data_IF_231096333207
#
_entry.id   IF_231096333207
#
_cell.length_a   1.000
_cell.length_b   1.000
_cell.length_c   1.000
_cell.angle_alpha   90.00
_cell.angle_beta   90.00
_cell.angle_gamma   90.00
#
_symmetry.space_group_name_H-M   'P 1'
#
loop_
_entity.id
_entity.type
_entity.pdbx_description
1 polymer ?
#
# COMPACT_ATOMS: atom_id res chain seq x y z
N UNK A 1 13.81 64.71 17.32
CA UNK A 1 14.10 63.37 18.00
C UNK A 1 13.52 62.22 16.51
N UNK A 2 14.13 61.41 15.14
CA UNK A 2 13.67 60.74 14.94
C UNK A 2 12.72 59.41 15.33
N UNK A 3 12.10 59.06 15.65
CA UNK A 3 10.79 57.88 16.04
C UNK A 3 11.80 56.82 15.06
N UNK A 4 12.53 55.61 15.66
CA UNK A 4 12.65 54.52 15.11
C UNK A 4 11.59 53.51 15.28
N UNK A 5 10.68 53.22 14.19
CA UNK A 5 9.79 52.35 14.47
C UNK A 5 10.25 51.41 14.65
N UNK A 6 10.08 49.98 15.31
CA UNK A 6 10.46 48.48 14.90
C UNK A 6 9.69 47.68 14.15
N UNK A 7 10.64 47.71 13.39
CA UNK A 7 9.94 46.58 12.10
C UNK A 7 10.38 45.15 12.93
N UNK A 8 9.86 45.10 14.40
CA UNK A 8 9.70 43.61 14.70
C UNK A 8 8.47 42.72 14.68
N UNK A 9 7.42 43.00 13.84
CA UNK A 9 6.38 42.06 13.75
C UNK A 9 6.62 41.90 12.30
N UNK A 10 7.06 41.10 12.20
CA UNK A 10 6.75 39.83 10.76
C UNK A 10 7.20 38.43 10.51
N UNK A 11 7.84 38.00 11.87
CA UNK A 11 8.11 36.21 12.19
C UNK A 11 7.37 35.44 12.66
N UNK A 12 5.89 35.65 13.30
CA UNK A 12 4.60 34.76 13.59
C UNK A 12 3.78 34.97 12.20
N UNK A 13 3.52 33.64 12.33
CA UNK A 13 2.05 32.47 12.04
C UNK A 13 2.75 32.97 10.17
N UNK A 14 3.45 32.14 9.68
CA UNK A 14 3.13 31.24 8.56
C UNK A 14 2.03 30.03 8.98
N UNK A 15 0.92 30.71 9.33
CA UNK A 15 -0.33 29.40 9.36
C UNK A 15 -0.09 28.31 7.86
N UNK A 16 0.17 27.02 8.74
CA UNK A 16 0.82 26.05 7.96
C UNK A 16 -0.60 25.68 7.55
N UNK A 17 -0.46 26.10 5.73
CA UNK A 17 -1.87 25.22 5.51
C UNK A 17 -2.29 23.99 5.79
N UNK A 18 -3.49 23.70 6.47
CA UNK A 18 -2.95 21.77 6.84
C UNK A 18 -3.13 20.91 5.44
N UNK A 19 -3.80 21.69 4.65
CA UNK A 19 -3.87 20.75 2.71
C UNK A 19 -2.47 20.64 2.51
N UNK A 20 -1.33 21.64 2.34
CA UNK A 20 -0.33 22.05 2.36
C UNK A 20 1.09 20.73 3.00
N UNK A 21 0.48 20.86 4.38
CA UNK A 21 1.24 19.77 5.44
C UNK A 21 0.62 18.30 4.76
N UNK A 22 -0.46 17.87 4.68
CA UNK A 22 -0.70 16.75 3.97
C UNK A 22 0.23 16.66 2.51
N UNK A 23 -0.18 17.55 2.07
CA UNK A 23 0.50 17.02 0.42
C UNK A 23 1.69 16.65 0.76
N UNK A 24 2.87 17.76 1.33
CA UNK A 24 4.31 17.06 1.98
C UNK A 24 4.39 15.47 2.78
N UNK A 25 3.28 15.25 3.80
CA UNK A 25 3.31 14.22 4.97
C UNK A 25 3.38 12.40 3.33
N UNK A 26 1.88 12.96 2.45
CA UNK A 26 2.22 12.27 1.09
C UNK A 26 3.08 12.12 0.31
N UNK A 27 3.81 12.74 0.10
CA UNK A 27 4.97 12.85 -1.02
C UNK A 27 5.81 12.39 0.10
N UNK A 28 6.44 12.89 0.95
CA UNK A 28 7.74 12.21 1.83
C UNK A 28 7.35 10.57 2.03
N UNK A 29 6.01 10.13 2.48
CA UNK A 29 6.11 8.86 2.17
C UNK A 29 6.02 8.10 0.78
N UNK A 30 5.67 8.39 -0.14
CA UNK A 30 5.62 8.05 -1.56
C UNK A 30 7.29 7.87 -1.64
N UNK A 31 8.28 8.98 -1.35
CA UNK A 31 9.67 8.99 -1.45
C UNK A 31 10.61 8.06 -0.95
N UNK A 32 9.68 7.82 0.75
CA UNK A 32 10.36 6.49 0.88
C UNK A 32 9.98 4.90 0.53
N UNK A 33 8.68 4.76 -0.09
CA UNK A 33 8.25 3.93 -0.45
C UNK A 33 8.93 3.12 -1.74
N UNK A 34 9.50 4.19 -2.30
CA UNK A 34 10.37 4.22 -3.82
C UNK A 34 11.50 4.12 -3.16
N UNK A 35 12.20 4.87 -2.61
CA UNK A 35 13.39 4.43 -1.96
C UNK A 35 13.57 2.66 -1.63
N UNK A 36 12.97 2.59 -0.78
CA UNK A 36 12.87 1.31 -0.30
C UNK A 36 12.95 -0.02 -1.35
N UNK A 37 11.75 0.51 -2.05
CA UNK A 37 11.88 -0.72 -3.65
C UNK A 37 12.87 -0.68 -4.56
N UNK A 38 13.80 0.81 -4.84
CA UNK A 38 14.55 0.61 -5.36
C UNK A 38 15.99 0.04 -4.84
N UNK A 39 15.74 0.51 -3.42
CA UNK A 39 16.62 -0.71 -2.54
C UNK A 39 17.18 -1.94 -2.66
N UNK A 40 15.63 -2.42 -2.31
CA UNK A 40 15.51 -3.59 -2.98
C UNK A 40 16.05 -4.28 -4.07
N UNK A 41 15.40 -3.67 -4.79
CA UNK A 41 15.50 -3.94 -6.25
C UNK A 41 16.76 -3.75 -6.85
N UNK A 42 17.57 -2.96 -6.55
CA UNK A 42 19.05 -2.91 -6.73
C UNK A 42 20.40 -4.29 -6.18
N UNK A 43 19.39 -4.36 -5.09
CA UNK A 43 20.12 -5.75 -4.29
C UNK A 43 20.17 -6.96 -4.80
N UNK A 44 18.43 -7.30 -5.33
CA UNK A 44 18.28 -8.48 -5.86
C UNK A 44 18.46 -8.73 -7.20
N UNK A 45 19.16 -7.48 -8.11
CA UNK A 45 19.39 -7.55 -9.25
C UNK A 45 20.58 -7.74 -9.16
N UNK A 46 21.65 -6.75 -8.25
CA UNK A 46 22.65 -6.76 -8.25
C UNK A 46 23.22 -8.51 -7.99
N UNK A 47 22.59 -9.37 -6.62
CA UNK A 47 22.90 -10.75 -6.84
C UNK A 47 22.66 -11.71 -7.63
N UNK A 48 21.81 -11.51 -8.25
CA UNK A 48 21.01 -12.14 -9.27
C UNK A 48 22.07 -12.77 -10.67
N UNK A 49 22.39 -11.17 -10.78
CA UNK A 49 23.06 -11.03 -12.15
C UNK A 49 22.59 -10.99 -13.57
N UNK A 50 21.13 -11.20 -13.29
CA UNK A 50 20.19 -11.54 -14.43
C UNK A 50 19.10 -10.40 -14.36
N UNK A 51 18.61 -10.71 -14.92
CA UNK A 51 17.03 -10.23 -15.50
C UNK A 51 16.08 -11.42 -15.50
N UNK A 52 16.61 -12.67 -16.01
CA UNK A 52 16.05 -13.38 -16.08
C UNK A 52 15.50 -14.33 -14.67
N UNK A 53 15.68 -14.56 -13.56
CA UNK A 53 14.95 -14.69 -12.63
C UNK A 53 14.05 -14.06 -12.38
N UNK A 54 13.33 -14.53 -12.32
CA UNK A 54 11.81 -14.09 -12.72
C UNK A 54 11.28 -14.07 -10.80
N UNK A 55 11.75 -15.06 -9.55
CA UNK A 55 11.98 -14.79 -8.88
C UNK A 55 12.04 -13.38 -7.95
N UNK A 56 12.60 -13.20 -8.44
CA UNK A 56 13.19 -11.21 -7.89
C UNK A 56 12.17 -10.63 -8.25
N UNK A 57 11.52 -10.38 -8.95
CA UNK A 57 10.10 -9.62 -9.12
C UNK A 57 9.13 -9.90 -8.56
N UNK A 58 9.12 -10.80 -8.07
CA UNK A 58 7.61 -11.70 -6.53
C UNK A 58 8.08 -10.29 -5.60
N UNK A 59 9.25 -9.95 -4.80
CA UNK A 59 9.41 -9.08 -3.47
C UNK A 59 8.90 -7.83 -3.97
N UNK A 60 9.10 -7.17 -5.29
CA UNK A 60 8.99 -5.95 -5.84
C UNK A 60 8.03 -5.74 -6.19
N UNK A 61 7.42 -6.80 -7.11
CA UNK A 61 5.90 -6.69 -7.22
C UNK A 61 5.03 -6.38 -5.81
N UNK A 62 5.37 -6.77 -4.92
CA UNK A 62 4.68 -7.46 -3.52
C UNK A 62 5.16 -5.91 -3.09
N UNK A 63 5.90 -5.59 -2.85
CA UNK A 63 6.34 -3.96 -2.30
C UNK A 63 5.38 -2.81 -3.08
N UNK A 64 5.52 -2.75 -4.29
CA UNK A 64 4.80 -1.84 -5.45
C UNK A 64 3.28 -2.15 -5.27
N UNK A 65 2.46 -3.42 -4.85
CA UNK A 65 1.23 -3.41 -4.64
C UNK A 65 1.10 -2.86 -3.30
N UNK A 66 1.91 -3.34 -1.87
CA UNK A 66 1.08 -3.24 -0.56
C UNK A 66 2.28 -1.97 0.16
N UNK A 67 2.68 -1.55 -0.26
CA UNK A 67 3.79 -0.77 0.39
C UNK A 67 3.51 1.08 -0.73
N UNK A 68 3.86 0.97 -1.36
CA UNK A 68 3.56 2.40 -2.57
C UNK A 68 2.19 2.38 -2.52
N UNK A 69 1.24 1.48 -3.17
CA UNK A 69 -0.23 1.75 -3.43
C UNK A 69 -1.02 1.55 -2.24
N UNK A 70 -1.08 0.46 -1.94
CA UNK A 70 -2.23 0.51 -0.67
C UNK A 70 -3.00 1.71 0.46
N UNK A 71 -1.31 2.48 0.55
CA UNK A 71 -2.00 3.49 1.56
C UNK A 71 -2.88 4.41 1.20
N UNK A 72 -2.81 4.73 -0.07
CA UNK A 72 -3.44 5.90 -1.24
C UNK A 72 -4.83 5.05 -1.60
N UNK A 73 -4.59 3.65 -1.39
CA UNK A 73 -5.90 3.14 -1.58
C UNK A 73 -6.87 3.65 -0.22
N UNK A 74 -6.05 3.38 0.72
CA UNK A 74 -6.79 3.46 2.04
C UNK A 74 -7.12 4.63 2.55
N UNK A 75 -6.63 5.82 2.02
CA UNK A 75 -6.96 7.18 1.90
C UNK A 75 -7.92 7.59 1.31
N UNK A 76 -7.86 7.29 0.25
CA UNK A 76 -9.43 7.60 -0.54
C UNK A 76 -10.54 6.69 -0.36
N UNK A 77 -10.52 5.75 0.73
CA UNK A 77 -11.97 5.27 1.76
C UNK A 77 -12.45 6.37 2.94
N UNK A 78 -11.22 6.87 3.23
CA UNK A 78 -11.00 8.10 4.42
C UNK A 78 -11.73 9.18 4.12
N UNK A 79 -11.38 9.72 2.64
CA UNK A 79 -11.95 10.92 2.49
C UNK A 79 -13.12 10.90 1.71
N UNK A 80 -13.68 9.77 0.87
CA UNK A 80 -14.99 9.44 0.69
C UNK A 80 -16.04 9.53 2.03
N UNK A 81 -15.29 8.42 3.13
CA UNK A 81 -16.30 8.70 4.69
C UNK A 81 -16.42 10.17 5.17
N UNK A 82 -15.28 10.94 4.93
CA UNK A 82 -15.22 12.32 5.35
C UNK A 82 -15.90 13.48 4.31
N UNK A 83 -16.43 12.69 3.06
CA UNK A 83 -17.22 13.20 2.38
C UNK A 83 -18.48 13.45 2.75
N UNK A 84 -18.88 11.86 3.17
CA UNK A 84 -20.46 12.08 3.63
C UNK A 84 -21.29 12.67 4.90
N UNK A 85 -19.83 13.17 5.42
CA UNK A 85 -20.58 14.28 6.61
C UNK A 85 -20.29 15.61 7.06
N UNK A 86 -20.19 16.34 5.38
CA UNK A 86 -20.45 17.22 5.23
C UNK A 86 -21.24 18.27 4.49
N UNK A 87 -21.20 19.67 4.71
CA UNK A 87 -22.17 20.87 3.70
C UNK A 87 -21.33 20.86 2.55
N UNK A 88 -22.74 21.10 1.81
CA UNK A 88 -22.31 21.30 -0.19
C UNK A 88 -21.46 22.57 -0.73
N UNK A 89 -20.61 23.38 0.57
CA UNK A 89 -20.37 24.61 0.19
C UNK A 89 -19.31 24.38 0.31
N UNK A 90 -18.17 23.17 1.20
CA UNK A 90 -16.65 23.03 0.66
C UNK A 90 -16.22 22.43 -0.18
N UNK A 91 -15.22 23.12 -0.98
CA UNK A 91 -14.15 22.98 -2.48
C UNK A 91 -13.39 21.73 -2.53
N UNK A 92 -14.00 20.54 -2.37
CA UNK A 92 -13.41 19.09 -2.14
C UNK A 92 -13.81 18.46 -3.69
N UNK A 93 -13.16 17.48 -3.98
CA UNK A 93 -12.93 16.62 -4.85
C UNK A 93 -14.49 15.54 -4.43
N UNK A 94 -15.08 15.98 -6.15
CA UNK A 94 -16.77 15.20 -6.35
C UNK A 94 -16.22 13.84 -5.63
N UNK A 95 -17.54 13.35 -4.92
CA UNK A 95 -17.31 11.78 -4.56
C UNK A 95 -17.33 10.88 -5.50
N UNK A 96 -17.50 11.42 -6.90
CA UNK A 96 -17.55 9.90 -7.95
C UNK A 96 -15.99 10.18 -8.82
N UNK A 97 -15.42 11.25 -8.23
CA UNK A 97 -13.91 11.49 -8.87
C UNK A 97 -13.39 10.19 -7.44
N UNK A 98 -13.54 10.60 -6.43
CA UNK A 98 -12.42 9.61 -5.20
C UNK A 98 -13.07 8.61 -5.77
N UNK A 99 -14.18 7.87 -5.77
CA UNK A 99 -14.57 6.24 -5.79
C UNK A 99 -13.30 5.91 -7.60
N UNK A 100 -13.54 6.81 -8.49
CA UNK A 100 -12.85 6.43 -9.90
C UNK A 100 -10.91 6.06 -8.97
N UNK A 101 -10.87 7.04 -8.42
CA UNK A 101 -9.26 7.36 -7.80
C UNK A 101 -8.86 5.91 -7.22
N UNK A 102 -9.95 5.63 -5.96
CA UNK A 102 -10.07 4.53 -5.73
C UNK A 102 -9.81 3.20 -6.11
N UNK A 103 -10.76 2.78 -7.23
CA UNK A 103 -10.74 1.83 -7.84
C UNK A 103 -9.48 1.81 -9.11
N UNK A 104 -9.10 2.96 -9.47
CA UNK A 104 -8.17 2.61 -10.23
C UNK A 104 -7.12 1.95 -9.59
N UNK A 105 -6.65 2.65 -8.32
CA UNK A 105 -5.25 2.38 -7.10
C UNK A 105 -5.40 1.11 -6.62
N UNK A 106 -7.27 0.32 -6.58
CA UNK A 106 -6.68 -1.05 -6.32
C UNK A 106 -7.02 -2.02 -7.04
N UNK A 107 -7.17 -1.18 -8.66
CA UNK A 107 -6.62 -2.24 -9.63
C UNK A 107 -5.00 -2.88 -9.78
N UNK A 108 -4.20 -1.54 -10.13
CA UNK A 108 -2.79 -1.26 -9.93
C UNK A 108 -2.09 -2.28 -9.19
N UNK A 109 -3.18 -1.93 -7.96
CA UNK A 109 -2.09 -2.81 -6.41
C UNK A 109 -2.51 -4.37 -6.99
N UNK A 110 -3.68 -4.76 -7.58
CA UNK A 110 -3.95 -5.99 -7.70
C UNK A 110 -3.12 -6.78 -8.63
N UNK A 111 -3.21 -5.95 -9.71
CA UNK A 111 -2.24 -6.44 -10.99
C UNK A 111 -0.56 -6.35 -10.21
N UNK A 112 -0.42 -5.74 -9.75
CA UNK A 112 1.23 -5.67 -8.81
C UNK A 112 1.11 -7.07 -8.26
N UNK A 113 0.17 -6.87 -7.08
CA UNK A 113 0.11 -8.10 -6.24
C UNK A 113 -0.01 -9.25 -7.65
N UNK A 114 -1.09 -9.69 -8.40
CA UNK A 114 -1.05 -11.42 -9.60
C UNK A 114 0.36 -11.28 -9.74
N UNK A 115 1.23 -10.23 -10.29
CA UNK A 115 2.61 -10.34 -11.47
C UNK A 115 3.64 -10.69 -10.11
N UNK A 116 3.39 -10.71 -8.98
CA UNK A 116 4.56 -10.78 -7.95
C UNK A 116 3.80 -12.20 -7.23
N UNK A 117 2.57 -12.88 -7.40
CA UNK A 117 2.08 -14.36 -7.17
C UNK A 117 2.33 -15.23 -8.35
N UNK A 118 2.34 -14.66 -9.65
CA UNK A 118 2.35 -14.86 -11.16
C UNK A 118 4.19 -15.78 -11.31
N UNK A 119 4.98 -14.82 -10.36
CA UNK A 119 6.14 -14.97 -10.50
C UNK A 119 6.93 -16.38 -9.43
N UNK A 120 6.30 -16.36 -8.26
CA UNK A 120 6.45 -17.38 -7.33
C UNK A 120 6.18 -19.01 -7.96
N UNK A 121 4.80 -18.64 -8.64
CA UNK A 121 3.95 -19.70 -8.83
C UNK A 121 4.94 -20.48 -9.99
N UNK A 122 5.22 -19.81 -11.24
CA UNK A 122 5.97 -19.96 -12.74
C UNK A 122 7.80 -20.34 -11.77
N UNK A 123 7.86 -19.79 -10.62
CA UNK A 123 9.30 -20.34 -9.59
C UNK A 123 8.89 -21.64 -9.60
N UNK A 124 7.97 -22.07 -8.87
CA UNK A 124 7.58 -23.50 -8.59
C UNK A 124 7.61 -24.49 -9.30
N UNK A 125 6.60 -24.57 -9.89
CA UNK A 125 6.26 -25.45 -11.58
C UNK A 125 7.64 -25.19 -11.86
N UNK A 126 8.39 -24.30 -12.32
CA UNK A 126 10.00 -24.61 -13.06
C UNK A 126 10.67 -25.32 -12.49
N UNK A 127 10.79 -25.28 -10.91
CA UNK A 127 11.35 -26.08 -10.00
C UNK A 127 11.49 -27.21 -9.15
N UNK A 128 10.25 -27.76 -9.42
CA UNK A 128 9.72 -28.73 -8.93
C UNK A 128 9.40 -28.34 -7.07
N UNK A 129 9.03 -27.15 -7.00
CA UNK A 129 9.45 -26.94 -5.44
C UNK A 129 7.63 -27.42 -4.81
N UNK A 130 7.63 -27.61 -3.60
CA UNK A 130 6.67 -27.90 -2.85
C UNK A 130 5.46 -26.52 -2.93
N UNK A 131 4.35 -26.88 -3.03
CA UNK A 131 3.39 -25.36 -2.38
C UNK A 131 3.20 -25.37 -0.90
N UNK A 132 2.76 -24.25 -0.39
CA UNK A 132 2.39 -23.94 0.83
C UNK A 132 3.15 -24.83 1.68
N UNK A 133 4.41 -25.03 1.93
CA UNK A 133 5.17 -25.39 2.97
C UNK A 133 5.93 -24.07 3.40
N UNK A 134 5.81 -22.55 3.76
CA UNK A 134 6.11 -21.83 4.56
C UNK A 134 5.45 -20.72 5.49
N UNK A 135 5.25 -20.82 6.43
CA UNK A 135 4.61 -19.88 7.33
C UNK A 135 3.85 -18.45 6.26
N UNK A 136 5.15 -17.91 5.27
CA UNK A 136 5.11 -16.85 4.41
C UNK A 136 4.62 -16.86 3.56
N UNK A 137 4.47 -18.42 2.58
CA UNK A 137 3.39 -18.72 1.36
C UNK A 137 2.04 -19.07 1.69
N UNK A 138 1.88 -19.52 3.12
CA UNK A 138 0.50 -19.95 3.76
C UNK A 138 -0.37 -17.74 3.77
N UNK A 139 0.43 -17.28 4.99
CA UNK A 139 -0.14 -15.71 5.00
C UNK A 139 -0.19 -15.12 3.83
N UNK A 140 0.54 -15.59 2.78
CA UNK A 140 0.62 -15.12 1.52
C UNK A 140 -0.56 -15.52 0.80
N UNK A 141 -1.00 -16.75 0.55
CA UNK A 141 -1.86 -16.77 -0.04
C UNK A 141 -3.57 -16.50 0.86
N UNK A 142 -3.79 -16.73 1.75
CA UNK A 142 -4.28 -16.01 2.64
C UNK A 142 -4.82 -14.67 2.32
N UNK A 143 -3.83 -13.79 2.21
CA UNK A 143 -3.63 -12.45 1.67
C UNK A 143 -4.48 -12.31 0.07
N UNK A 144 -3.70 -13.13 -0.65
CA UNK A 144 -4.09 -12.77 -2.12
C UNK A 144 -5.46 -13.67 -2.23
N UNK A 145 -6.26 -14.44 -1.61
CA UNK A 145 -7.97 -14.75 -1.73
C UNK A 145 -8.01 -13.70 -0.86
N UNK A 146 -7.96 -12.92 0.10
CA UNK A 146 -8.54 -11.57 0.80
C UNK A 146 -8.74 -10.99 -0.28
N UNK A 147 -7.47 -10.43 -1.10
CA UNK A 147 -7.55 -9.45 -2.16
C UNK A 147 -8.78 -9.89 -3.24
N UNK A 148 -8.87 -11.13 -3.86
CA UNK A 148 -10.21 -11.54 -4.76
C UNK A 148 -11.29 -11.58 -4.54
N UNK A 149 -11.64 -11.43 -3.24
CA UNK A 149 -12.69 -11.14 -2.33
C UNK A 149 -12.98 -9.55 -2.57
N UNK A 150 -11.75 -9.03 -2.08
CA UNK A 150 -12.39 -7.53 -2.39
C UNK A 150 -12.47 -6.83 -3.36
N UNK A 151 -12.43 -6.92 -4.44
CA UNK A 151 -12.04 -7.06 -5.78
C UNK A 151 -13.78 -7.12 -6.24
N UNK A 152 -14.07 -8.58 -5.57
CA UNK A 152 -15.84 -9.20 -5.43
C UNK A 152 -16.44 -8.23 -5.11
N UNK A 153 -16.45 -7.91 -3.81
CA UNK A 153 -17.27 -7.24 -2.69
C UNK A 153 -17.20 -5.58 -3.54
N UNK A 154 -15.95 -5.42 -3.83
CA UNK A 154 -15.86 -4.02 -4.64
C UNK A 154 -16.85 -3.62 -5.85
N UNK A 155 -16.48 -4.75 -6.80
CA UNK A 155 -17.41 -5.30 -8.24
C UNK A 155 -19.30 -5.03 -7.55
N UNK A 156 -19.77 -5.99 -6.84
CA UNK A 156 -20.80 -5.76 -6.10
C UNK A 156 -21.48 -4.77 -5.59
N UNK A 157 -20.21 -3.81 -4.86
CA UNK A 157 -21.17 -2.86 -4.37
C UNK A 157 -21.57 -1.12 -5.41
N UNK A 158 -20.67 -1.98 -6.47
CA UNK A 158 -20.43 -0.62 -7.86
C UNK A 158 -21.20 -0.54 -9.00
N UNK A 159 -21.81 -2.38 -9.13
CA UNK A 159 -22.23 -2.45 -10.58
C UNK A 159 -23.32 -3.64 -10.25
N UNK A 160 -23.79 -3.74 -9.19
CA UNK A 160 -25.03 -4.51 -9.11
C UNK A 160 -25.99 -4.59 -7.48
N UNK A 161 -25.26 -3.63 -6.52
CA UNK A 161 -26.31 -2.88 -5.67
C UNK A 161 -26.61 -1.31 -5.86
N UNK A 162 -27.71 -1.17 -5.94
CA UNK A 162 -28.15 0.49 -6.15
C UNK A 162 -28.16 0.99 -4.20
N UNK A 163 -27.80 2.48 -4.47
CA UNK A 163 -27.72 3.31 -3.39
C UNK A 163 -28.77 2.79 -1.73
N UNK A 164 -30.03 2.16 -2.64
CA UNK A 164 -31.48 2.01 -1.82
C UNK A 164 -31.47 0.41 -1.08
N UNK A 165 -30.21 -0.34 -1.81
CA UNK A 165 -30.42 -1.69 -1.86
C UNK A 165 -30.45 -2.07 -0.09
N UNK A 166 -31.20 -2.87 0.71
CA UNK A 166 -31.49 -3.10 2.17
C UNK A 166 -29.72 -3.79 2.55
N UNK A 167 -29.04 -5.02 1.57
CA UNK A 167 -28.33 -5.60 1.72
C UNK A 167 -26.58 -5.03 1.19
N UNK A 168 -26.49 -3.84 1.12
CA UNK A 168 -25.27 -2.79 1.04
C UNK A 168 -24.53 -2.32 1.93
N UNK A 169 -25.35 -1.99 3.19
CA UNK A 169 -24.44 -1.42 4.47
C UNK A 169 -23.47 -2.96 5.04
N UNK A 170 -24.23 -4.15 4.74
CA UNK A 170 -23.39 -5.42 5.21
C UNK A 170 -22.51 -5.66 4.12
N UNK A 171 -22.74 -4.99 2.80
CA UNK A 171 -21.66 -6.13 2.30
C UNK A 171 -20.20 -4.47 1.81
N UNK A 172 -21.01 -3.42 2.40
CA UNK A 172 -19.94 -2.15 2.72
C UNK A 172 -19.04 -2.86 3.94
N UNK A 173 -19.33 -3.41 4.94
CA UNK A 173 -18.80 -3.75 6.24
C UNK A 173 -18.06 -4.84 6.07
N UNK A 174 -18.15 -5.99 5.23
CA UNK A 174 -17.93 -7.00 5.05
C UNK A 174 -16.50 -6.35 4.23
N UNK A 175 -16.59 -5.51 3.05
CA UNK A 175 -15.33 -5.12 2.14
C UNK A 175 -14.42 -4.11 3.07
N UNK A 176 -14.91 -3.85 4.44
CA UNK A 176 -14.11 -2.82 5.26
C UNK A 176 -13.35 -3.62 6.33
N UNK A 177 -13.91 -5.06 6.19
CA UNK A 177 -13.07 -6.10 7.56
C UNK A 177 -12.33 -6.70 6.27
N UNK A 178 -12.55 -7.14 5.47
CA UNK A 178 -11.38 -8.15 4.04
C UNK A 178 -10.12 -6.62 3.82
N UNK A 179 -10.54 -5.10 3.80
CA UNK A 179 -9.24 -4.42 3.77
C UNK A 179 -8.70 -5.15 4.96
N UNK A 180 -9.27 -4.57 6.35
CA UNK A 180 -8.37 -4.69 7.51
C UNK A 180 -7.62 -6.48 7.22
N UNK A 181 -7.81 -7.47 6.91
CA UNK A 181 -7.38 -8.54 6.80
C UNK A 181 -6.26 -8.18 5.77
N UNK A 182 -6.69 -7.68 4.59
CA UNK A 182 -5.64 -7.92 3.37
C UNK A 182 -4.19 -6.93 3.75
N UNK A 183 -4.74 -5.77 4.98
CA UNK A 183 -3.91 -5.23 5.22
C UNK A 183 -2.70 -5.56 6.47
N UNK A 184 -3.52 -6.82 7.18
CA UNK A 184 -2.16 -7.26 8.58
C UNK A 184 -1.86 -8.82 7.59
N UNK A 185 -2.52 -9.27 6.94
CA UNK A 185 -1.88 -10.42 6.30
C UNK A 185 -0.46 -9.57 5.12
N UNK A 186 -0.98 -8.81 4.66
CA UNK A 186 0.20 -8.66 3.40
C UNK A 186 1.29 -7.97 4.36
N UNK A 187 1.05 -6.99 5.90
CA UNK A 187 2.52 -6.84 6.56
C UNK A 187 3.31 -7.57 7.16
N UNK A 188 2.61 -8.86 7.87
CA UNK A 188 2.84 -10.25 8.33
C UNK A 188 3.90 -10.88 7.41
N UNK A 189 3.06 -10.65 5.98
CA UNK A 189 3.82 -11.29 4.90
C UNK A 189 4.94 -10.88 4.68
N UNK A 190 4.97 -9.93 4.24
CA UNK A 190 6.70 -8.49 4.50
C UNK A 190 7.43 -9.28 5.37
N UNK A 191 6.95 -9.38 6.15
CA UNK A 191 8.10 -9.20 7.42
C UNK A 191 7.95 -10.66 7.17
N UNK A 192 7.52 -11.89 7.10
CA UNK A 192 8.20 -13.27 7.23
C UNK A 192 8.73 -13.25 5.98
N UNK A 193 8.54 -13.01 5.01
CA UNK A 193 9.08 -12.95 3.67
C UNK A 193 10.89 -12.35 3.75
N UNK A 194 10.82 -11.11 4.07
CA UNK A 194 12.47 -11.09 4.44
C UNK A 194 13.01 -11.51 5.54
N UNK A 195 12.19 -11.78 6.86
CA UNK A 195 13.15 -11.80 8.25
C UNK A 195 12.94 -13.84 8.17
N UNK A 196 12.30 -14.53 7.36
CA UNK A 196 11.99 -15.90 7.42
C UNK A 196 12.34 -16.64 6.04
N UNK A 197 12.72 -16.27 5.35
CA UNK A 197 12.93 -17.02 3.94
C UNK A 197 14.03 -17.36 3.52
N UNK A 198 14.84 -18.07 3.13
CA UNK A 198 16.21 -18.43 2.78
C UNK A 198 16.06 -17.87 1.54
N UNK A 199 15.04 -17.65 0.59
CA UNK A 199 15.57 -16.34 -0.88
C UNK A 199 16.25 -15.06 0.09
N UNK A 200 15.31 -14.32 0.69
CA UNK A 200 15.97 -13.30 1.26
C UNK A 200 17.17 -13.03 1.73
N UNK A 201 17.20 -14.34 2.92
CA UNK A 201 18.59 -14.54 3.09
C UNK A 201 19.76 -14.39 2.58
N UNK A 202 19.73 -15.21 1.06
CA UNK A 202 20.32 -15.03 0.06
C UNK A 202 20.45 -14.19 -0.69
N UNK A 203 19.76 -13.50 -0.71
CA UNK A 203 19.03 -12.18 -1.96
C UNK A 203 20.09 -10.88 -1.39
N UNK A 204 19.52 -10.95 -0.03
CA UNK A 204 20.45 -9.86 1.00
C UNK A 204 20.67 -10.17 2.11
N UNK A 205 22.14 -10.74 2.39
CA UNK A 205 22.89 -11.74 3.18
C UNK A 205 22.79 -10.91 4.79
N UNK A 206 23.03 -9.09 4.65
CA UNK A 206 22.70 -8.65 6.19
C UNK A 206 21.49 -8.76 6.60
N UNK A 207 21.38 -9.51 8.02
CA UNK A 207 19.81 -9.39 9.07
C UNK A 207 19.37 -8.35 8.75
N UNK A 208 20.17 -7.05 9.35
CA UNK A 208 20.42 -5.98 9.78
C UNK A 208 19.55 -5.00 8.73
N UNK A 209 19.95 -5.53 7.39
CA UNK A 209 19.39 -4.57 6.19
C UNK A 209 17.93 -4.99 5.86
N UNK A 210 17.65 -6.44 5.87
CA UNK A 210 16.54 -7.58 5.50
C UNK A 210 15.89 -6.71 7.24
N UNK A 211 15.81 -6.34 7.93
CA UNK A 211 15.01 -6.27 9.41
C UNK A 211 14.74 -4.36 8.87
N UNK A 212 15.74 -3.39 8.96
CA UNK A 212 15.13 -2.40 8.55
C UNK A 212 14.07 -2.13 7.36
N UNK A 213 14.63 -2.61 6.42
CA UNK A 213 13.93 -2.68 4.92
C UNK A 213 12.47 -3.27 5.75
N UNK A 214 12.19 -4.24 5.92
CA UNK A 214 10.98 -4.86 6.73
C UNK A 214 10.11 -4.16 7.46
N UNK A 215 10.99 -3.33 8.41
CA UNK A 215 10.46 -2.12 9.99
C UNK A 215 9.96 -1.12 8.77
N UNK A 216 10.95 -0.53 7.85
CA UNK A 216 10.33 0.52 7.25
C UNK A 216 9.35 0.17 6.34
N UNK A 217 9.17 -0.40 5.41
CA UNK A 217 8.09 -1.17 4.71
C UNK A 217 6.25 -0.93 5.71
N UNK A 218 6.63 -1.57 6.82
CA UNK A 218 5.76 -1.42 7.93
C UNK A 218 5.42 -0.31 7.99
N UNK A 219 6.49 0.36 8.58
CA UNK A 219 5.67 2.11 8.80
C UNK A 219 5.72 2.72 7.99
N UNK A 220 6.26 2.98 7.22
CA UNK A 220 5.72 3.19 5.43
C UNK A 220 4.59 3.09 5.03
N UNK A 221 3.74 2.22 5.56
CA UNK A 221 2.50 1.42 5.07
C UNK A 221 1.09 2.15 5.89
N UNK A 222 1.82 1.59 7.13
CA UNK A 222 0.98 1.69 8.48
C UNK A 222 0.77 3.36 8.50
N UNK A 223 1.88 4.05 9.02
CA UNK A 223 1.94 5.45 8.59
C UNK A 223 1.25 6.10 8.01
N UNK A 224 1.23 5.81 6.47
CA UNK A 224 0.47 5.95 5.13
C UNK A 224 -1.24 5.54 4.86
N UNK A 225 -1.57 4.52 6.20
CA UNK A 225 -2.79 4.59 6.04
C UNK A 225 -4.17 5.29 7.05
N UNK A 226 -2.56 6.36 7.93
CA UNK A 226 -3.62 7.22 8.58
C UNK A 226 -3.29 8.41 8.49
N UNK A 227 -2.29 8.89 7.53
CA UNK A 227 -2.40 10.18 6.91
C UNK A 227 -3.92 10.81 6.14
#
# INVERSE_FOLDING_TARGET
MPNIIHDEENLHGVEENPARRMRVKCLCRRLAAIAIIVTVSLQLFQKSGTYTDIFQYHPICMMLAFVMVMPDVVRDVRQLRQARRRSPFEDKLPRNKIIMRHQLASLVMELAAAGGFAAVEYTKVKKHYPHLKSLHGIVGVVCGVATVCQVTLGSILRYVLTPADPKRPMVQTAHKCISITITVTAMTAMVGGFLATEYAARAIPSSLIRTAVALASVVTTVGGCFL
#
